data_IF_788051986979
#
_entry.id   IF_788051986979
#
_cell.length_a   1.000
_cell.length_b   1.000
_cell.length_c   1.000
_cell.angle_alpha   90.00
_cell.angle_beta   90.00
_cell.angle_gamma   90.00
#
_symmetry.space_group_name_H-M   'P 1'
#
loop_
_entity.id
_entity.type
_entity.pdbx_description
1 polymer ?
#
# COMPACT_ATOMS: atom_id res chain seq x y z
N UNK A 1 50.87 36.07 28.53
CA UNK A 1 49.39 36.10 29.25
C UNK A 1 49.27 36.68 27.94
N UNK A 2 47.78 35.80 27.09
CA UNK A 2 47.39 36.22 25.92
C UNK A 2 46.38 37.66 25.93
N UNK A 3 46.75 38.68 25.26
CA UNK A 3 45.13 39.56 25.30
C UNK A 3 44.19 39.44 25.75
N UNK A 4 43.56 37.88 24.62
CA UNK A 4 42.24 37.63 24.95
C UNK A 4 41.71 36.75 26.63
N UNK A 5 42.85 36.40 26.78
CA UNK A 5 42.61 35.91 28.36
C UNK A 5 42.55 36.80 29.38
N UNK A 6 42.98 38.38 29.15
CA UNK A 6 42.97 39.44 30.00
C UNK A 6 41.48 40.11 29.76
N UNK A 7 40.99 39.70 28.63
CA UNK A 7 39.04 40.39 28.25
C UNK A 7 38.63 39.46 28.86
N UNK A 8 38.61 38.56 28.64
CA UNK A 8 38.11 36.98 28.93
C UNK A 8 37.00 37.35 30.92
N UNK A 9 38.55 37.78 31.40
CA UNK A 9 38.89 38.18 32.74
C UNK A 9 38.02 39.34 33.12
N UNK A 10 38.37 40.34 32.36
CA UNK A 10 37.67 41.45 32.61
C UNK A 10 35.59 41.43 32.72
N UNK A 11 35.32 40.50 31.19
CA UNK A 11 33.84 40.58 31.46
C UNK A 11 33.36 39.66 32.43
N UNK A 12 34.57 38.30 32.77
CA UNK A 12 33.53 37.86 33.95
C UNK A 12 33.26 38.60 35.38
N UNK A 13 34.15 39.08 35.78
CA UNK A 13 34.53 39.95 36.61
C UNK A 13 33.31 41.44 36.75
N UNK A 14 33.10 41.31 35.48
CA UNK A 14 32.26 42.60 35.55
C UNK A 14 30.37 42.13 35.74
N UNK A 15 30.45 41.12 34.92
CA UNK A 15 29.49 40.42 35.28
C UNK A 15 28.88 40.03 36.97
N UNK A 16 30.08 39.42 37.11
CA UNK A 16 30.11 38.72 38.59
C UNK A 16 29.46 40.14 39.97
N UNK A 17 30.45 41.56 39.19
CA UNK A 17 29.84 42.89 39.89
C UNK A 17 28.21 43.27 39.75
N UNK A 18 27.68 42.78 38.50
CA UNK A 18 26.50 42.87 38.26
C UNK A 18 25.49 41.69 38.80
N UNK A 19 26.02 40.29 39.31
CA UNK A 19 24.95 39.45 40.20
C UNK A 19 23.97 39.74 40.17
N UNK A 20 23.40 40.46 40.81
CA UNK A 20 22.22 40.94 41.64
C UNK A 20 21.32 41.24 40.20
N UNK A 21 21.43 42.22 39.49
CA UNK A 21 21.06 42.26 38.79
C UNK A 21 20.35 41.74 37.81
N UNK A 22 21.72 40.58 37.02
CA UNK A 22 21.41 39.22 36.17
C UNK A 22 20.25 37.83 36.64
N UNK A 23 20.75 38.03 38.34
CA UNK A 23 19.84 37.15 38.90
C UNK A 23 18.43 37.71 38.71
N UNK A 24 17.76 38.78 39.11
CA UNK A 24 17.08 39.53 39.22
C UNK A 24 16.09 39.02 38.06
N UNK A 25 16.46 40.03 36.79
CA UNK A 25 16.30 39.64 35.46
C UNK A 25 15.60 38.18 35.14
N UNK A 26 16.45 37.62 35.29
CA UNK A 26 16.54 35.81 35.02
C UNK A 26 15.11 35.27 35.55
N UNK A 27 15.61 35.71 37.21
CA UNK A 27 13.66 35.24 37.99
C UNK A 27 12.73 35.81 37.14
N UNK A 28 12.63 37.20 37.15
CA UNK A 28 11.64 37.83 36.92
C UNK A 28 11.04 37.31 35.20
N UNK A 29 11.82 36.74 34.10
CA UNK A 29 11.66 36.20 32.96
C UNK A 29 11.33 34.50 33.44
N UNK A 30 11.63 34.03 34.55
CA UNK A 30 10.97 32.50 34.31
C UNK A 30 10.00 32.72 35.13
N UNK A 31 9.76 33.73 35.77
CA UNK A 31 8.21 33.71 36.52
C UNK A 31 7.46 33.95 35.19
N UNK A 32 7.24 34.78 35.05
CA UNK A 32 6.53 35.62 33.62
C UNK A 32 6.75 34.48 32.31
N UNK A 33 7.52 33.58 32.04
CA UNK A 33 7.21 32.36 31.05
C UNK A 33 6.77 31.30 31.82
N UNK A 34 7.03 31.16 33.17
CA UNK A 34 5.99 30.22 33.55
C UNK A 34 4.85 30.56 33.94
N UNK A 35 4.40 31.75 34.12
CA UNK A 35 2.80 32.42 33.93
C UNK A 35 2.16 32.04 32.29
N UNK A 36 2.71 32.50 31.81
CA UNK A 36 2.58 32.65 30.94
C UNK A 36 2.38 31.14 29.40
N UNK A 37 3.52 29.75 30.33
CA UNK A 37 3.59 28.76 29.93
C UNK A 37 2.21 27.86 30.35
N UNK A 38 1.43 28.85 31.36
CA UNK A 38 0.03 28.14 31.79
C UNK A 38 -1.23 28.49 30.95
N UNK A 39 -1.18 28.91 30.52
CA UNK A 39 -2.02 29.74 30.09
C UNK A 39 -2.07 29.04 28.10
N UNK A 40 -1.58 28.60 27.84
CA UNK A 40 -1.05 28.07 26.51
C UNK A 40 -1.77 26.71 26.25
N UNK A 41 -2.67 26.69 25.52
CA UNK A 41 -3.34 24.76 25.28
C UNK A 41 -2.02 24.12 25.20
N UNK A 42 -2.69 23.13 26.09
CA UNK A 42 -2.25 21.95 25.93
C UNK A 42 -2.97 20.98 24.92
N UNK A 43 -1.83 20.12 24.14
CA UNK A 43 -1.90 19.21 22.94
C UNK A 43 -2.14 17.65 24.12
N UNK A 44 -2.78 16.76 23.40
CA UNK A 44 -2.55 15.27 23.94
C UNK A 44 -2.78 15.17 22.65
N UNK A 45 -1.74 13.79 22.61
CA UNK A 45 -1.71 13.13 21.11
C UNK A 45 -2.22 11.42 21.52
N UNK A 46 -2.82 11.36 20.63
CA UNK A 46 -3.51 9.53 20.87
C UNK A 46 -2.54 8.76 19.52
N UNK A 47 -1.93 7.87 19.72
CA UNK A 47 -1.58 6.96 18.77
C UNK A 47 -1.86 5.16 18.77
N UNK A 48 -2.05 4.95 17.54
CA UNK A 48 -2.36 3.68 17.43
C UNK A 48 -1.58 2.92 16.24
N UNK A 49 -0.87 1.51 16.35
CA UNK A 49 -0.14 0.63 15.59
C UNK A 49 -0.67 -0.24 14.90
N UNK A 50 -0.47 -0.26 13.29
CA UNK A 50 -0.92 -1.40 12.77
C UNK A 50 0.10 -1.97 11.74
N UNK A 51 -0.53 -2.82 12.05
CA UNK A 51 0.66 -4.12 10.66
C UNK A 51 -0.28 -4.12 9.89
N UNK A 52 0.43 -3.72 8.49
CA UNK A 52 -0.45 -3.83 7.08
C UNK A 52 -0.58 -6.00 6.95
N UNK A 53 -1.47 -6.14 6.33
CA UNK A 53 -1.49 -7.70 5.91
C UNK A 53 -0.17 -8.67 4.96
N UNK A 54 0.43 -9.33 5.77
CA UNK A 54 1.44 -9.58 4.76
C UNK A 54 0.68 -10.06 3.60
N UNK A 55 0.68 -9.86 2.44
CA UNK A 55 0.73 -11.01 1.30
C UNK A 55 1.13 -11.89 1.93
N UNK A 56 -0.11 -13.01 1.67
CA UNK A 56 0.17 -14.23 1.91
C UNK A 56 0.38 -14.38 0.70
N UNK A 57 1.09 -14.39 -0.49
CA UNK A 57 1.81 -15.09 -1.17
C UNK A 57 1.29 -17.14 -1.18
N UNK A 58 -0.01 -16.78 -1.16
CA UNK A 58 -0.63 -18.51 -1.24
C UNK A 58 -0.01 -18.89 -1.79
N UNK A 59 1.14 -19.59 -1.27
CA UNK A 59 2.15 -21.07 -1.53
C UNK A 59 0.79 -21.66 -1.36
N UNK A 60 -0.65 -21.89 -1.57
CA UNK A 60 -1.30 -22.49 -1.64
C UNK A 60 -1.27 -23.62 -2.71
N UNK A 61 -1.58 -24.59 -2.86
CA UNK A 61 -1.80 -26.03 -3.84
C UNK A 61 -1.45 -25.61 -4.98
N UNK A 62 -0.93 -24.43 -5.71
CA UNK A 62 -0.95 -23.73 -6.94
C UNK A 62 0.94 -24.03 -7.00
N UNK A 63 1.46 -23.98 -5.82
CA UNK A 63 2.82 -24.16 -5.77
C UNK A 63 3.41 -25.41 -6.12
N UNK A 64 2.04 -26.54 -6.13
CA UNK A 64 2.62 -27.60 -6.71
C UNK A 64 2.58 -28.31 -8.09
N UNK A 65 1.60 -27.56 -8.54
CA UNK A 65 2.12 -27.74 -9.98
C UNK A 65 3.19 -27.40 -10.75
N UNK A 66 3.96 -28.38 -10.38
CA UNK A 66 5.47 -28.22 -11.30
C UNK A 66 5.07 -27.92 -13.06
N UNK A 67 5.37 -26.51 -13.52
CA UNK A 67 5.88 -25.64 -14.52
C UNK A 67 5.01 -24.51 -14.98
N UNK A 68 4.36 -24.29 -13.75
CA UNK A 68 3.63 -23.00 -13.67
C UNK A 68 3.73 -21.93 -12.79
N UNK A 69 4.61 -20.81 -13.05
CA UNK A 69 4.91 -19.76 -12.20
C UNK A 69 4.17 -18.92 -11.81
N UNK A 70 3.26 -19.02 -11.09
CA UNK A 70 1.70 -18.79 -11.05
C UNK A 70 1.76 -17.57 -9.86
N UNK A 71 2.53 -18.34 -8.83
CA UNK A 71 3.00 -18.40 -7.21
C UNK A 71 3.60 -16.52 -6.75
N UNK A 72 4.18 -16.34 -8.19
CA UNK A 72 5.49 -14.66 -8.31
C UNK A 72 4.37 -13.32 -8.88
N UNK A 73 3.34 -14.30 -9.48
CA UNK A 73 2.23 -12.97 -10.26
C UNK A 73 1.52 -12.11 -9.41
N UNK A 74 0.48 -13.12 -8.46
CA UNK A 74 -0.11 -13.00 -7.16
C UNK A 74 0.27 -12.06 -6.01
N UNK A 75 1.71 -11.44 -6.17
CA UNK A 75 2.60 -11.40 -4.89
C UNK A 75 2.12 -9.83 -5.18
N UNK A 76 1.59 -9.40 -4.48
CA UNK A 76 1.48 -8.00 -3.85
C UNK A 76 2.82 -7.13 -2.97
N UNK A 77 3.25 -6.33 -3.28
CA UNK A 77 4.59 -6.89 -2.35
C UNK A 77 4.09 -5.75 -1.19
N UNK A 78 4.41 -6.12 -0.24
CA UNK A 78 4.10 -5.05 0.85
C UNK A 78 4.26 -3.81 1.17
N UNK A 79 5.05 -3.04 0.46
CA UNK A 79 4.84 -1.84 0.14
C UNK A 79 3.80 -1.33 -0.77
N UNK A 80 3.24 -2.20 -1.72
CA UNK A 80 1.95 -1.86 -1.96
C UNK A 80 0.87 -1.77 -1.62
N UNK A 81 0.91 -3.11 -0.65
CA UNK A 81 -0.51 -2.65 0.56
C UNK A 81 -0.31 -1.84 1.37
N UNK A 82 0.95 -1.48 1.40
CA UNK A 82 1.54 -0.13 2.65
C UNK A 82 0.61 1.30 1.85
N UNK A 83 0.93 1.57 1.12
CA UNK A 83 1.15 2.65 -0.01
C UNK A 83 -0.85 2.81 -0.63
N UNK A 84 -1.42 1.34 -0.33
CA UNK A 84 -2.92 1.66 -0.01
C UNK A 84 -3.42 2.26 0.67
N UNK A 85 -3.13 1.39 1.88
CA UNK A 85 -3.65 2.18 3.70
C UNK A 85 -3.17 3.68 3.43
N UNK A 86 -2.27 4.17 3.38
CA UNK A 86 -2.15 5.49 3.32
C UNK A 86 -2.69 6.56 2.11
N UNK A 87 -3.15 6.17 0.78
CA UNK A 87 -3.98 6.66 0.20
C UNK A 87 -5.28 6.97 0.89
N UNK A 88 -5.66 5.36 1.42
CA UNK A 88 -6.73 5.66 2.26
C UNK A 88 -6.85 6.74 3.22
N UNK A 89 -6.25 6.58 4.07
CA UNK A 89 -5.93 7.80 5.33
C UNK A 89 -5.98 8.62 5.14
N UNK A 90 -5.10 9.25 4.22
CA UNK A 90 -5.08 11.16 3.41
C UNK A 90 -6.09 11.78 2.39
N UNK A 91 -7.12 10.14 2.16
CA UNK A 91 -7.99 10.59 1.62
C UNK A 91 -9.08 11.46 1.66
N UNK A 92 -9.40 12.31 1.00
CA UNK A 92 -10.94 13.92 1.19
C UNK A 92 -11.97 13.25 2.06
N UNK A 93 -12.71 11.86 1.83
CA UNK A 93 -13.69 11.16 1.98
C UNK A 93 -13.56 10.38 3.58
N UNK A 94 -12.28 10.06 4.01
CA UNK A 94 -11.88 9.64 5.06
C UNK A 94 -11.68 11.12 6.02
N UNK A 95 -11.31 11.62 5.62
CA UNK A 95 -11.21 12.89 6.58
C UNK A 95 -12.51 13.81 6.62
N UNK A 96 -13.07 14.09 5.15
CA UNK A 96 -14.96 14.51 5.96
C UNK A 96 -15.39 13.78 6.89
N UNK A 97 -15.33 12.26 6.91
CA UNK A 97 -16.09 11.50 7.70
C UNK A 97 -16.07 11.90 8.94
N UNK A 98 -14.30 11.95 9.28
CA UNK A 98 -13.90 12.28 10.99
C UNK A 98 -14.40 13.54 11.21
N UNK A 99 -14.65 14.61 10.29
CA UNK A 99 -14.93 16.19 10.29
C UNK A 99 -16.44 15.84 11.22
N UNK A 100 -17.48 15.01 10.26
CA UNK A 100 -18.60 15.38 10.29
C UNK A 100 -18.59 14.49 11.43
N UNK A 101 -18.04 12.93 11.85
CA UNK A 101 -18.64 12.26 13.17
C UNK A 101 -18.19 12.79 14.22
N UNK A 102 -17.10 14.22 14.54
CA UNK A 102 -16.48 14.41 15.71
C UNK A 102 -16.87 15.86 15.82
N UNK A 103 -17.74 16.30 14.72
CA UNK A 103 -18.32 17.51 14.91
C UNK A 103 -17.72 18.67 14.69
N UNK A 104 -15.98 18.39 14.44
CA UNK A 104 -14.82 19.19 14.36
C UNK A 104 -15.05 20.76 13.61
N UNK A 105 -16.10 20.59 13.08
CA UNK A 105 -16.58 21.93 12.23
C UNK A 105 -16.53 23.12 13.58
N UNK A 106 -17.49 22.99 14.26
CA UNK A 106 -17.79 23.54 15.45
C UNK A 106 -16.54 23.89 16.50
N UNK A 107 -15.83 22.64 16.75
CA UNK A 107 -14.14 23.06 17.78
C UNK A 107 -13.45 23.50 16.99
N UNK A 108 -12.80 23.64 15.94
CA UNK A 108 -12.06 24.25 14.57
C UNK A 108 -12.67 25.68 14.75
N UNK A 109 -13.92 26.06 15.04
CA UNK A 109 -14.49 27.12 14.55
C UNK A 109 -14.41 27.85 13.11
N UNK A 110 -14.35 26.54 12.37
CA UNK A 110 -14.13 26.80 10.79
C UNK A 110 -15.56 27.05 10.21
N UNK A 111 -15.20 28.10 8.94
CA UNK A 111 -15.89 28.84 8.36
C UNK A 111 -17.52 27.61 7.77
N UNK A 112 -16.11 26.66 7.05
CA UNK A 112 -16.52 25.19 6.18
C UNK A 112 -15.77 24.06 6.32
N UNK A 113 -16.61 23.32 5.82
CA UNK A 113 -15.80 21.50 5.96
C UNK A 113 -14.32 21.33 5.60
N UNK A 114 -14.27 22.78 4.41
CA UNK A 114 -12.71 22.30 3.50
C UNK A 114 -12.12 22.97 4.78
N UNK A 115 -12.01 24.24 5.61
CA UNK A 115 -11.31 24.23 6.68
C UNK A 115 -11.11 23.59 8.03
N UNK A 116 -11.97 22.69 7.92
CA UNK A 116 -12.09 21.69 9.28
C UNK A 116 -11.45 20.64 8.39
N UNK A 117 -11.21 20.12 7.39
CA UNK A 117 -10.29 19.08 7.29
C UNK A 117 -9.21 19.45 6.82
N UNK A 118 -8.91 20.59 6.35
CA UNK A 118 -7.33 21.07 6.44
C UNK A 118 -6.78 21.69 7.97
N UNK A 119 -7.81 21.97 8.95
CA UNK A 119 -7.23 21.50 10.32
C UNK A 119 -7.05 20.65 10.88
N UNK A 120 -7.88 19.38 10.84
CA UNK A 120 -7.54 17.87 11.08
C UNK A 120 -6.51 17.42 10.09
N UNK A 121 -6.32 17.39 9.24
CA UNK A 121 -5.22 17.39 8.64
C UNK A 121 -3.70 17.58 9.15
N UNK A 122 -3.75 18.44 9.88
CA UNK A 122 -2.26 19.32 10.48
C UNK A 122 -2.61 18.80 11.85
N UNK A 123 -2.99 18.52 12.24
CA UNK A 123 -3.70 17.55 13.51
C UNK A 123 -3.38 15.64 13.47
N UNK A 124 -3.07 15.37 12.24
CA UNK A 124 -3.23 13.89 12.18
C UNK A 124 -1.41 13.42 11.64
N UNK A 125 -1.29 12.55 12.03
CA UNK A 125 -0.15 12.09 11.72
C UNK A 125 0.37 10.59 11.54
N UNK A 126 0.08 10.17 10.27
CA UNK A 126 0.68 9.09 9.16
C UNK A 126 1.83 8.65 9.12
N UNK A 127 2.84 7.32 9.79
CA UNK A 127 4.05 7.32 9.43
C UNK A 127 4.05 5.91 9.69
N UNK A 128 5.34 5.76 8.42
CA UNK A 128 5.77 4.12 7.99
C UNK A 128 6.76 4.13 9.24
N UNK A 129 6.68 2.60 9.97
CA UNK A 129 7.70 2.56 11.17
C UNK A 129 9.15 1.43 10.43
N UNK A 130 10.11 1.72 10.41
CA UNK A 130 11.38 0.50 10.30
C UNK A 130 10.73 -0.87 10.14
N UNK A 131 9.97 -0.97 10.98
CA UNK A 131 9.07 -2.65 11.14
C UNK A 131 8.43 -2.63 9.95
N UNK A 132 8.20 -2.16 9.14
CA UNK A 132 7.10 -2.24 7.96
C UNK A 132 5.91 -2.02 9.00
N UNK A 133 5.41 -1.18 9.86
CA UNK A 133 3.98 -1.13 10.65
C UNK A 133 3.91 0.02 10.87
N UNK A 134 2.42 0.88 10.33
CA UNK A 134 2.13 1.99 10.28
C UNK A 134 1.65 2.00 11.30
N UNK A 135 2.09 3.76 11.89
CA UNK A 135 1.33 4.57 13.41
C UNK A 135 0.49 5.75 12.68
N UNK A 136 -0.53 5.84 13.28
CA UNK A 136 -1.51 6.47 13.50
C UNK A 136 -2.05 7.21 14.55
N UNK A 137 -1.90 8.84 14.52
CA UNK A 137 -1.90 9.36 15.86
C UNK A 137 -2.55 10.65 15.44
N UNK A 138 -3.04 11.07 16.82
CA UNK A 138 -3.95 12.48 16.36
C UNK A 138 -3.62 13.07 17.38
N UNK A 139 -3.50 14.28 17.17
CA UNK A 139 -3.46 15.76 18.48
C UNK A 139 -4.72 16.52 18.45
N UNK A 140 -5.12 16.38 19.85
CA UNK A 140 -5.83 17.58 19.85
C UNK A 140 -5.48 18.48 21.22
N UNK A 141 -5.61 19.81 21.09
CA UNK A 141 -5.87 21.06 21.58
C UNK A 141 -6.73 21.10 22.78
N UNK A 142 -6.61 21.59 23.45
CA UNK A 142 -7.39 22.23 24.75
C UNK A 142 -7.64 23.28 24.46
N UNK A 143 -8.31 24.38 24.51
CA UNK A 143 -8.64 25.39 24.44
C UNK A 143 -7.92 26.78 25.37
N UNK A 144 -7.47 28.02 25.59
CA UNK A 144 -6.82 28.63 26.36
C UNK A 144 -7.23 28.45 27.80
N UNK A 145 -6.60 28.64 28.50
CA UNK A 145 -6.78 28.69 30.16
C UNK A 145 -7.85 27.68 30.23
N UNK A 146 -7.63 26.33 29.62
CA UNK A 146 -8.24 25.05 29.90
C UNK A 146 -8.32 24.84 31.54
N UNK A 147 -9.46 23.90 32.01
CA UNK A 147 -9.60 23.25 32.95
C UNK A 147 -9.21 22.10 33.14
N UNK A 148 -9.63 21.48 34.35
CA UNK A 148 -9.40 19.62 34.17
C UNK A 148 -10.52 18.52 33.12
N UNK A 149 -11.57 19.47 33.06
CA UNK A 149 -12.87 18.98 31.99
C UNK A 149 -12.06 18.61 30.37
N UNK A 150 -11.97 19.74 30.55
CA UNK A 150 -11.41 20.63 28.71
C UNK A 150 -9.94 19.26 28.76
N UNK A 151 -9.34 19.14 29.41
CA UNK A 151 -8.00 17.94 29.33
C UNK A 151 -8.94 16.57 29.37
N UNK A 152 -9.74 16.08 30.00
CA UNK A 152 -10.17 14.76 29.95
C UNK A 152 -11.01 14.77 28.64
N UNK A 153 -11.79 15.69 28.47
CA UNK A 153 -12.44 15.49 26.74
C UNK A 153 -11.33 15.69 25.63
N UNK A 154 -10.20 16.78 25.31
CA UNK A 154 -9.56 16.40 24.21
C UNK A 154 -8.76 15.26 24.40
N UNK A 155 -8.19 14.72 25.61
CA UNK A 155 -7.28 13.38 25.67
C UNK A 155 -8.36 11.74 25.09
N UNK A 156 -9.94 12.14 25.52
CA UNK A 156 -11.18 11.16 24.79
C UNK A 156 -11.34 11.56 23.51
N UNK A 157 -11.17 12.53 22.92
CA UNK A 157 -11.49 12.81 21.68
C UNK A 157 -10.11 12.47 20.74
N UNK A 158 -9.07 13.11 21.16
CA UNK A 158 -7.63 12.42 20.41
C UNK A 158 -7.80 11.08 20.46
N UNK A 159 -8.37 9.88 21.16
CA UNK A 159 -8.48 8.42 21.33
C UNK A 159 -9.68 8.03 20.06
N UNK A 160 -10.77 8.99 20.58
CA UNK A 160 -11.81 8.76 19.51
C UNK A 160 -11.69 8.88 18.02
N UNK A 161 -10.64 9.43 17.89
CA UNK A 161 -10.60 10.00 16.59
C UNK A 161 -9.79 8.85 16.05
N UNK A 162 -8.80 8.36 16.59
CA UNK A 162 -7.72 7.36 16.57
C UNK A 162 -8.88 6.05 16.26
N UNK A 163 -9.23 5.53 16.92
CA UNK A 163 -10.15 4.82 16.65
C UNK A 163 -11.52 4.66 15.77
N UNK A 164 -12.09 5.96 15.72
CA UNK A 164 -12.68 5.95 14.43
C UNK A 164 -11.99 6.02 13.23
N UNK A 165 -10.54 6.43 12.97
CA UNK A 165 -9.61 6.02 11.53
C UNK A 165 -9.89 4.62 11.75
N UNK A 166 -9.23 3.66 12.74
CA UNK A 166 -8.93 2.30 12.33
C UNK A 166 -10.20 1.63 12.14
N UNK A 167 -11.38 1.80 12.69
CA UNK A 167 -12.98 1.43 12.31
C UNK A 167 -12.94 1.52 10.82
N UNK A 168 -12.95 2.29 10.34
CA UNK A 168 -13.23 3.35 9.37
C UNK A 168 -12.02 2.46 8.20
N UNK A 169 -11.45 2.70 8.33
CA UNK A 169 -10.25 2.20 7.25
C UNK A 169 -9.91 0.64 7.62
N UNK A 170 -10.47 0.32 7.97
CA UNK A 170 -10.89 -1.64 8.56
C UNK A 170 -11.96 -1.88 7.30
N UNK A 171 -13.00 -1.11 7.49
CA UNK A 171 -14.10 -1.12 6.73
C UNK A 171 -14.05 -0.26 5.24
N UNK A 172 -13.53 -0.16 4.94
CA UNK A 172 -13.13 0.77 3.79
C UNK A 172 -12.19 -0.73 2.84
N UNK A 173 -10.95 -0.67 3.48
CA UNK A 173 -10.19 -1.44 2.61
C UNK A 173 -10.73 -3.05 2.84
N UNK A 174 -12.08 -3.53 3.58
CA UNK A 174 -12.44 -4.84 3.40
C UNK A 174 -13.61 -4.57 2.57
N UNK A 175 -14.39 -3.75 2.05
CA UNK A 175 -14.87 -2.83 0.96
C UNK A 175 -14.08 -3.17 -0.52
N UNK A 176 -13.02 -2.75 -0.38
CA UNK A 176 -12.54 -2.43 -1.54
C UNK A 176 -11.68 -3.73 -2.02
N UNK A 177 -11.73 -4.68 -0.79
CA UNK A 177 -11.02 -6.01 -1.40
C UNK A 177 -12.25 -7.12 -1.58
N UNK A 178 -13.35 -6.57 -1.08
CA UNK A 178 -14.38 -7.36 -1.69
C UNK A 178 -14.92 -7.55 -2.63
N UNK A 179 -14.93 -5.85 -3.23
CA UNK A 179 -15.38 -5.24 -4.49
C UNK A 179 -14.33 -5.99 -5.40
N UNK A 180 -13.39 -6.07 -5.26
CA UNK A 180 -12.08 -6.79 -6.62
C UNK A 180 -12.06 -8.07 -6.71
N UNK A 181 -12.23 -8.66 -4.95
CA UNK A 181 -12.64 -10.83 -5.13
C UNK A 181 -13.80 -10.40 -5.83
N UNK A 182 -14.88 -9.85 -5.85
CA UNK A 182 -16.19 -10.26 -6.79
C UNK A 182 -16.54 -9.89 -8.00
N UNK A 183 -15.39 -9.17 -8.42
CA UNK A 183 -14.70 -8.29 -9.91
C UNK A 183 -14.11 -9.87 -10.54
N UNK A 184 -13.66 -10.36 -9.84
CA UNK A 184 -12.29 -11.38 -10.14
C UNK A 184 -13.24 -12.66 -10.02
N UNK A 185 -14.48 -12.91 -9.34
CA UNK A 185 -15.05 -13.82 -9.28
C UNK A 185 -15.82 -13.69 -10.69
N UNK A 186 -16.91 -12.53 -11.05
CA UNK A 186 -17.70 -12.31 -12.09
C UNK A 186 -16.76 -12.85 -13.51
N UNK A 187 -15.44 -12.34 -13.46
CA UNK A 187 -15.21 -12.92 -14.81
C UNK A 187 -14.63 -14.10 -14.65
N UNK A 188 -14.40 -14.59 -13.84
CA UNK A 188 -13.83 -15.78 -13.95
C UNK A 188 -15.17 -16.61 -14.12
N UNK A 189 -16.60 -16.39 -13.99
CA UNK A 189 -17.53 -17.21 -13.81
C UNK A 189 -17.62 -16.88 -15.44
N UNK A 190 -17.62 -15.87 -16.18
CA UNK A 190 -18.07 -15.62 -17.48
C UNK A 190 -16.69 -16.57 -17.99
N UNK A 191 -15.98 -16.85 -18.53
CA UNK A 191 -14.84 -17.27 -18.73
C UNK A 191 -14.64 -18.80 -18.47
N UNK A 192 -15.63 -19.33 -17.55
CA UNK A 192 -16.03 -20.67 -16.97
C UNK A 192 -17.22 -20.91 -18.07
N UNK A 193 -18.13 -20.24 -17.96
CA UNK A 193 -19.26 -20.47 -18.68
C UNK A 193 -18.97 -20.76 -19.87
N UNK A 194 -18.10 -19.72 -20.99
CA UNK A 194 -17.72 -20.12 -22.23
C UNK A 194 -16.60 -20.89 -22.71
N UNK A 195 -15.78 -21.36 -21.57
CA UNK A 195 -15.40 -22.91 -21.70
C UNK A 195 -16.34 -23.77 -21.85
N UNK A 196 -17.20 -23.92 -21.11
CA UNK A 196 -18.47 -24.98 -21.07
C UNK A 196 -18.60 -25.43 -22.29
N UNK A 197 -18.96 -24.00 -22.90
CA UNK A 197 -19.66 -24.40 -24.19
C UNK A 197 -19.16 -24.79 -25.94
N UNK A 198 -17.67 -23.68 -25.57
CA UNK A 198 -16.29 -24.34 -26.45
C UNK A 198 -16.32 -25.84 -26.32
N UNK A 199 -16.18 -26.38 -25.37
CA UNK A 199 -15.76 -27.85 -24.96
C UNK A 199 -17.19 -28.60 -25.36
N UNK A 200 -18.47 -28.40 -25.50
CA UNK A 200 -19.15 -28.96 -25.68
C UNK A 200 -19.41 -29.21 -27.30
N UNK A 201 -19.21 -27.43 -27.74
CA UNK A 201 -19.35 -27.53 -29.04
C UNK A 201 -17.97 -28.27 -30.05
N UNK A 202 -16.67 -28.44 -29.29
CA UNK A 202 -15.73 -29.26 -29.92
C UNK A 202 -16.01 -30.64 -29.86
N UNK A 203 -16.13 -30.62 -28.08
CA UNK A 203 -16.70 -32.41 -28.37
C UNK A 203 -17.53 -33.14 -29.90
N UNK A 204 -19.10 -31.96 -29.86
CA UNK A 204 -20.34 -32.73 -30.75
C UNK A 204 -19.46 -32.71 -31.99
N UNK A 205 -18.37 -31.54 -32.38
CA UNK A 205 -18.12 -31.84 -33.80
C UNK A 205 -17.03 -33.12 -34.07
N UNK A 206 -16.57 -33.37 -32.93
CA UNK A 206 -15.51 -34.50 -32.69
C UNK A 206 -16.22 -36.01 -33.34
N UNK A 207 -17.34 -36.20 -32.10
CA UNK A 207 -18.63 -36.87 -32.18
C UNK A 207 -18.69 -37.07 -33.72
N UNK A 208 -19.75 -36.16 -34.35
CA UNK A 208 -19.64 -35.82 -35.32
C UNK A 208 -19.09 -36.25 -36.44
N UNK A 209 -17.57 -36.03 -36.66
CA UNK A 209 -16.86 -36.50 -38.03
C UNK A 209 -16.80 -37.33 -37.63
N UNK A 210 -16.33 -38.35 -36.30
CA UNK A 210 -15.91 -39.99 -36.00
C UNK A 210 -17.46 -40.23 -36.56
N UNK A 211 -18.89 -40.32 -36.33
CA UNK A 211 -19.75 -40.62 -37.43
C UNK A 211 -19.88 -41.04 -38.61
N UNK A 212 -19.86 -40.08 -39.42
CA UNK A 212 -19.49 -39.67 -40.80
C UNK A 212 -18.98 -40.38 -41.74
N UNK A 213 -17.36 -40.66 -40.90
CA UNK A 213 -16.44 -41.05 -41.41
C UNK A 213 -16.09 -42.47 -40.86
N UNK A 214 -16.30 -43.31 -39.71
CA UNK A 214 -16.13 -44.52 -39.25
C UNK A 214 -14.25 -44.73 -39.20
N UNK A 215 -13.98 -43.42 -38.50
CA UNK A 215 -12.44 -43.36 -38.36
C UNK A 215 -11.65 -43.77 -37.03
N UNK A 216 -11.58 -45.11 -36.54
CA UNK A 216 -11.07 -45.37 -35.15
C UNK A 216 -9.31 -45.28 -35.27
N UNK A 217 -8.46 -45.31 -36.20
CA UNK A 217 -7.21 -45.82 -35.78
C UNK A 217 -6.57 -44.59 -36.24
N UNK A 218 -5.70 -44.19 -35.51
CA UNK A 218 -4.39 -43.32 -35.92
C UNK A 218 -3.15 -44.03 -35.56
N UNK A 219 -1.90 -43.56 -35.95
CA UNK A 219 -0.70 -43.91 -35.84
C UNK A 219 -0.18 -43.18 -34.78
N UNK A 220 0.49 -43.80 -33.81
CA UNK A 220 0.75 -43.58 -32.60
C UNK A 220 1.70 -42.12 -32.59
N UNK A 221 2.45 -42.15 -33.94
CA UNK A 221 3.22 -40.70 -34.15
C UNK A 221 2.36 -39.36 -34.03
N UNK A 222 1.55 -39.49 -34.54
CA UNK A 222 0.16 -38.77 -34.96
C UNK A 222 -0.46 -38.02 -34.03
N UNK A 223 -0.47 -39.11 -33.06
CA UNK A 223 -1.23 -38.74 -31.33
C UNK A 223 -0.20 -37.63 -30.69
N UNK A 224 0.96 -38.36 -30.66
CA UNK A 224 2.06 -37.74 -30.44
C UNK A 224 1.95 -36.41 -30.26
N UNK A 225 2.18 -35.55 -31.74
CA UNK A 225 1.94 -34.22 -32.49
C UNK A 225 0.86 -33.66 -32.07
N UNK A 226 -0.20 -34.51 -31.45
CA UNK A 226 -1.54 -33.25 -31.18
C UNK A 226 -1.31 -33.06 -29.86
N UNK A 227 -0.92 -34.21 -28.90
CA UNK A 227 -0.80 -33.47 -27.45
C UNK A 227 0.52 -32.43 -27.33
N UNK A 228 1.14 -32.77 -27.96
CA UNK A 228 1.91 -31.59 -27.76
C UNK A 228 1.58 -30.12 -28.16
N UNK A 229 0.84 -30.39 -29.48
CA UNK A 229 0.02 -29.08 -29.90
C UNK A 229 -0.85 -28.47 -29.13
N UNK A 230 -1.79 -29.63 -28.41
CA UNK A 230 -2.78 -29.01 -28.03
C UNK A 230 -2.20 -28.73 -26.25
N UNK A 231 -1.03 -28.81 -25.85
CA UNK A 231 -0.35 -28.63 -24.66
C UNK A 231 -0.01 -26.82 -24.45
N UNK A 232 0.87 -26.99 -25.89
CA UNK A 232 1.24 -25.39 -26.03
C UNK A 232 -0.17 -24.48 -26.23
N UNK A 233 -0.91 -24.60 -27.26
CA UNK A 233 -2.11 -23.97 -27.52
C UNK A 233 -2.90 -23.78 -26.18
N UNK A 234 -3.13 -24.61 -25.51
CA UNK A 234 -4.37 -24.70 -23.88
C UNK A 234 -3.04 -24.14 -23.05
N UNK A 235 -1.50 -23.94 -23.15
CA UNK A 235 -1.04 -22.92 -22.26
C UNK A 235 -1.14 -21.45 -22.40
N UNK A 236 -0.31 -20.97 -24.42
CA UNK A 236 -1.28 -20.08 -24.38
C UNK A 236 -2.67 -19.63 -24.32
N UNK A 237 -3.84 -20.10 -24.37
CA UNK A 237 -4.86 -19.81 -23.25
C UNK A 237 -4.50 -19.25 -22.22
N UNK A 238 -4.44 -20.33 -21.56
CA UNK A 238 -4.17 -19.83 -19.92
C UNK A 238 -3.45 -18.65 -19.56
N UNK A 239 -2.19 -18.64 -20.14
CA UNK A 239 -1.56 -16.65 -20.42
C UNK A 239 -2.42 -15.44 -20.85
N UNK A 240 -3.08 -16.36 -21.82
CA UNK A 240 -3.99 -15.26 -21.88
C UNK A 240 -5.41 -14.29 -21.31
N UNK A 241 -5.86 -15.48 -20.46
CA UNK A 241 -6.03 -15.26 -19.08
C UNK A 241 -5.62 -14.96 -18.13
N UNK A 242 -4.84 -15.26 -17.85
CA UNK A 242 -4.19 -14.20 -16.64
C UNK A 242 -3.43 -12.70 -17.21
N UNK A 243 -3.21 -12.73 -18.80
CA UNK A 243 -3.02 -11.19 -19.16
C UNK A 243 -4.16 -10.53 -19.34
N UNK A 244 -5.08 -11.12 -19.67
CA UNK A 244 -6.73 -10.36 -19.46
C UNK A 244 -7.00 -9.89 -17.87
N UNK A 245 -6.09 -10.81 -16.87
CA UNK A 245 -6.68 -10.53 -15.02
C UNK A 245 -5.93 -8.86 -14.87
N UNK A 246 -4.66 -9.35 -15.26
CA UNK A 246 -3.07 -8.22 -15.31
C UNK A 246 -3.85 -7.03 -15.72
N UNK A 247 -4.17 -6.56 -16.79
CA UNK A 247 -4.77 -5.73 -17.68
C UNK A 247 -6.19 -4.90 -17.41
N UNK A 248 -6.38 -5.86 -16.17
CA UNK A 248 -7.71 -4.79 -15.25
C UNK A 248 -7.09 -4.62 -13.97
N UNK A 249 -5.71 -5.17 -13.57
CA UNK A 249 -5.50 -4.97 -11.95
C UNK A 249 -4.48 -4.15 -12.35
N UNK A 250 -3.66 -3.59 -13.29
CA UNK A 250 -2.32 -2.90 -13.36
C UNK A 250 -2.90 -2.06 -14.50
N UNK A 251 -1.58 -1.00 -14.63
CA UNK A 251 -1.54 -0.19 -15.49
C UNK A 251 -0.81 -0.92 -16.68
N UNK A 252 -1.04 -0.43 -17.77
CA UNK A 252 -0.31 -0.75 -19.37
C UNK A 252 1.25 -1.56 -19.47
N UNK A 253 2.03 -0.15 -18.57
CA UNK A 253 3.55 -0.19 -18.73
C UNK A 253 4.26 -1.79 -17.27
N UNK A 254 3.23 -2.07 -16.87
CA UNK A 254 3.57 -3.78 -16.12
C UNK A 254 4.64 -4.15 -16.50
N UNK A 255 5.57 -4.48 -16.10
CA UNK A 255 6.59 -5.14 -16.22
C UNK A 255 6.19 -6.56 -16.58
N UNK A 256 5.54 -7.41 -15.87
CA UNK A 256 4.97 -8.52 -15.96
C UNK A 256 3.86 -8.61 -17.32
N UNK A 257 3.19 -7.26 -17.15
CA UNK A 257 2.11 -7.44 -18.89
C UNK A 257 3.42 -8.04 -19.83
N UNK A 258 4.41 -7.14 -19.82
CA UNK A 258 5.20 -7.40 -21.24
C UNK A 258 6.05 -8.81 -21.12
N UNK A 259 6.40 -8.99 -20.17
CA UNK A 259 6.94 -10.18 -19.65
C UNK A 259 5.69 -11.59 -20.34
N UNK A 260 5.00 -11.45 -20.27
CA UNK A 260 3.88 -12.49 -20.51
C UNK A 260 3.48 -12.45 -21.63
N UNK A 261 3.29 -11.45 -22.45
CA UNK A 261 3.04 -11.00 -23.47
C UNK A 261 4.18 -12.05 -24.33
N UNK A 262 5.23 -11.32 -24.22
CA UNK A 262 6.32 -12.08 -24.64
C UNK A 262 6.70 -13.42 -24.61
N UNK A 263 6.11 -14.26 -23.70
CA UNK A 263 5.76 -15.55 -23.42
C UNK A 263 5.08 -16.25 -24.40
N UNK A 264 3.89 -15.39 -24.51
CA UNK A 264 2.53 -15.74 -25.60
C UNK A 264 3.55 -16.08 -26.82
N UNK A 265 4.03 -14.71 -27.39
CA UNK A 265 4.70 -14.67 -28.40
C UNK A 265 5.32 -16.21 -28.64
N UNK A 266 6.23 -16.11 -27.75
CA UNK A 266 7.27 -17.25 -27.58
C UNK A 266 6.22 -19.06 -28.09
N UNK A 267 5.30 -18.79 -27.41
CA UNK A 267 4.64 -19.99 -27.47
C UNK A 267 3.60 -20.33 -28.85
N UNK A 268 3.23 -18.82 -29.13
CA UNK A 268 2.99 -18.88 -30.46
C UNK A 268 3.31 -19.45 -31.57
N UNK A 269 5.40 -18.63 -31.34
CA UNK A 269 5.96 -18.94 -32.60
C UNK A 269 6.05 -20.44 -32.20
N UNK A 270 6.22 -21.10 -31.30
CA UNK A 270 6.73 -22.91 -31.17
C UNK A 270 5.38 -23.47 -32.00
N UNK A 271 4.37 -22.75 -31.78
CA UNK A 271 3.14 -23.59 -32.17
C UNK A 271 3.01 -23.56 -33.57
N UNK A 272 3.15 -22.39 -34.36
CA UNK A 272 3.36 -22.15 -35.90
C UNK A 272 4.57 -23.23 -36.64
N UNK A 273 5.70 -23.61 -35.64
CA UNK A 273 6.80 -24.43 -36.10
C UNK A 273 5.90 -25.23 -35.98
N UNK A 274 5.01 -26.10 -35.21
CA UNK A 274 4.74 -27.27 -35.14
C UNK A 274 3.42 -27.56 -36.07
N UNK A 275 2.35 -26.57 -36.80
CA UNK A 275 1.47 -26.31 -37.67
C UNK A 275 1.97 -26.16 -38.81
N UNK A 276 1.19 -27.13 -40.08
CA UNK A 276 1.82 -27.54 -41.06
C UNK A 276 1.61 -26.76 -42.18
N UNK A 277 1.13 -25.72 -41.82
CA UNK A 277 0.95 -24.75 -43.30
C UNK A 277 2.56 -23.92 -43.36
N UNK A 278 3.25 -23.79 -42.68
CA UNK A 278 4.70 -23.34 -42.98
C UNK A 278 5.24 -23.71 -44.35
N UNK A 279 5.36 -22.91 -45.46
CA UNK A 279 6.06 -23.46 -46.28
C UNK A 279 7.28 -23.54 -46.30
N UNK A 280 8.16 -22.34 -45.82
CA UNK A 280 9.73 -22.05 -45.26
C UNK A 280 9.99 -22.26 -44.12
N UNK A 281 10.08 -23.73 -43.99
CA UNK A 281 11.31 -23.96 -43.06
C UNK A 281 12.67 -24.23 -43.92
N UNK A 282 13.71 -23.56 -43.64
CA UNK A 282 15.18 -24.01 -43.92
C UNK A 282 16.08 -24.92 -43.36
N UNK A 283 15.36 -25.66 -42.45
CA UNK A 283 15.93 -26.15 -41.69
C UNK A 283 15.45 -27.79 -41.64
N UNK A 284 16.19 -28.84 -42.44
CA UNK A 284 15.90 -30.34 -42.58
C UNK A 284 15.97 -31.21 -40.97
N UNK A 285 16.61 -30.81 -40.59
CA UNK A 285 17.26 -31.70 -39.04
C UNK A 285 16.62 -31.61 -37.70
N UNK A 286 15.15 -30.81 -37.55
CA UNK A 286 14.41 -31.06 -36.68
C UNK A 286 12.95 -31.46 -36.67
N UNK A 287 12.47 -31.93 -37.81
CA UNK A 287 11.25 -32.25 -37.77
C UNK A 287 11.24 -33.62 -37.11
N UNK A 288 10.28 -33.71 -36.18
CA UNK A 288 10.66 -35.13 -34.95
C UNK A 288 9.20 -35.29 -35.22
N UNK A 289 8.73 -34.98 -36.40
CA UNK A 289 7.26 -35.66 -37.03
C UNK A 289 6.75 -35.54 -38.53
N UNK A 290 6.37 -36.48 -39.01
CA UNK A 290 5.90 -36.58 -40.52
C UNK A 290 5.39 -34.87 -40.60
N UNK A 291 5.58 -34.67 -41.90
CA UNK A 291 4.58 -33.77 -42.55
C UNK A 291 3.44 -34.00 -42.99
N UNK A 292 2.47 -33.33 -42.13
CA UNK A 292 0.73 -34.40 -42.63
C UNK A 292 0.18 -34.17 -43.93
N UNK A 293 0.81 -33.50 -44.68
CA UNK A 293 1.29 -32.95 -46.55
C UNK A 293 0.92 -34.43 -47.00
N UNK A 294 1.40 -35.37 -46.43
CA UNK A 294 1.61 -37.16 -46.83
C UNK A 294 0.56 -38.07 -46.07
N UNK A 295 -0.30 -37.58 -45.48
CA UNK A 295 -1.25 -38.17 -44.30
C UNK A 295 -2.74 -37.91 -44.94
N UNK A 296 -3.74 -38.61 -45.61
CA UNK A 296 -4.80 -38.73 -45.69
C UNK A 296 -5.57 -37.59 -45.20
N UNK A 297 -6.26 -36.50 -46.14
CA UNK A 297 -7.60 -35.27 -45.25
C UNK A 297 -8.25 -35.45 -44.17
N UNK A 298 -8.77 -36.85 -43.89
CA UNK A 298 -9.63 -37.53 -43.16
C UNK A 298 -8.87 -37.79 -42.01
N UNK A 299 -7.62 -37.74 -41.81
CA UNK A 299 -6.62 -38.29 -40.89
C UNK A 299 -6.45 -36.93 -40.11
N UNK A 300 -5.92 -36.37 -40.50
CA UNK A 300 -5.46 -34.12 -40.14
C UNK A 300 -6.64 -33.89 -39.49
N UNK A 301 -7.43 -34.05 -40.45
CA UNK A 301 -8.98 -33.01 -39.79
C UNK A 301 -9.58 -34.06 -38.44
N UNK A 302 -9.25 -35.03 -38.33
CA UNK A 302 -9.94 -35.80 -36.77
C UNK A 302 -8.60 -35.43 -36.22
N UNK A 303 -7.35 -35.37 -36.10
CA UNK A 303 -6.18 -34.92 -35.41
C UNK A 303 -6.25 -33.02 -35.11
N UNK A 304 -6.89 -32.27 -35.58
CA UNK A 304 -7.11 -31.02 -35.21
C UNK A 304 -8.58 -30.82 -34.74
N UNK A 305 -9.86 -31.63 -34.14
CA UNK A 305 -10.69 -32.04 -33.89
C UNK A 305 -10.58 -32.34 -32.59
N UNK A 306 -9.73 -33.59 -32.61
CA UNK A 306 -8.84 -34.40 -31.35
C UNK A 306 -8.15 -33.09 -30.36
N UNK A 307 -7.08 -32.12 -31.35
CA UNK A 307 -6.56 -31.47 -30.44
C UNK A 307 -7.33 -30.54 -30.17
N UNK A 308 -8.54 -30.08 -30.60
CA UNK A 308 -9.14 -29.09 -30.21
C UNK A 308 -10.24 -29.17 -28.83
N UNK A 309 -10.68 -30.61 -28.96
CA UNK A 309 -10.86 -30.92 -27.66
C UNK A 309 -10.38 -31.09 -26.41
N UNK A 310 -9.05 -31.36 -26.46
CA UNK A 310 -7.70 -31.42 -25.59
C UNK A 310 -7.42 -30.05 -24.92
N UNK A 311 -6.99 -29.11 -26.30
CA UNK A 311 -7.07 -27.20 -25.32
C UNK A 311 -8.56 -27.45 -24.53
N UNK A 312 -9.64 -27.35 -25.57
CA UNK A 312 -10.72 -27.13 -24.89
C UNK A 312 -10.79 -27.47 -23.05
N UNK A 313 -10.90 -28.73 -23.10
CA UNK A 313 -10.26 -29.71 -21.59
C UNK A 313 -9.88 -29.06 -20.72
N UNK A 314 -8.71 -29.49 -21.30
CA UNK A 314 -7.41 -28.61 -20.46
C UNK A 314 -7.46 -27.11 -19.57
N UNK A 315 -8.28 -26.41 -20.84
CA UNK A 315 -8.90 -24.66 -20.40
C UNK A 315 -10.26 -24.82 -19.28
N UNK A 316 -11.04 -25.53 -19.55
CA UNK A 316 -11.74 -26.02 -18.74
C UNK A 316 -11.62 -26.62 -17.47
N UNK A 317 -10.85 -27.50 -17.16
CA UNK A 317 -10.26 -27.96 -15.87
C UNK A 317 -9.58 -26.39 -15.17
N UNK A 318 -8.82 -25.59 -15.71
CA UNK A 318 -7.70 -24.40 -15.49
C UNK A 318 -8.95 -23.69 -14.89
N UNK A 319 -9.82 -23.41 -15.79
CA UNK A 319 -10.83 -22.27 -15.52
C UNK A 319 -11.95 -22.67 -14.08
N UNK A 320 -12.51 -24.19 -14.16
CA UNK A 320 -13.22 -24.77 -12.99
C UNK A 320 -12.45 -24.55 -11.63
N UNK A 321 -11.09 -24.73 -11.49
CA UNK A 321 -10.15 -24.43 -10.53
C UNK A 321 -10.22 -22.86 -9.94
N UNK A 322 -9.75 -22.43 -10.94
CA UNK A 322 -10.19 -20.90 -10.75
C UNK A 322 -10.99 -20.23 -10.61
N UNK A 323 -12.27 -20.88 -10.29
CA UNK A 323 -13.41 -20.22 -10.86
C UNK A 323 -14.13 -20.47 -9.36
N UNK A 324 -13.53 -21.70 -9.05
CA UNK A 324 -13.51 -22.17 -7.24
C UNK A 324 -12.71 -21.51 -6.35
N UNK A 325 -11.43 -21.04 -6.83
CA UNK A 325 -10.78 -20.31 -6.01
C UNK A 325 -11.17 -19.34 -5.47
N UNK A 326 -11.58 -18.06 -7.01
CA UNK A 326 -11.99 -16.70 -7.29
C UNK A 326 -13.27 -16.95 -5.77
N UNK A 327 -14.42 -17.71 -6.04
CA UNK A 327 -15.30 -17.93 -4.89
C UNK A 327 -15.14 -18.19 -3.46
N UNK A 328 -13.58 -19.18 -3.58
CA UNK A 328 -13.20 -18.80 -1.74
C UNK A 328 -13.11 -17.38 -1.77
N UNK A 329 -12.04 -16.92 -2.39
CA UNK A 329 -11.44 -15.53 -2.08
C UNK A 329 -12.98 -14.54 -1.97
N UNK A 330 -14.05 -14.31 -2.69
CA UNK A 330 -14.77 -13.55 -2.19
C UNK A 330 -15.48 -14.08 -1.24
N UNK A 331 -16.18 -15.58 -0.91
CA UNK A 331 -16.21 -15.84 1.03
C UNK A 331 -15.95 -15.59 1.80
N UNK A 332 -14.23 -14.93 1.98
CA UNK A 332 -13.16 -15.28 2.79
C UNK A 332 -13.30 -13.67 3.79
N UNK A 333 -14.35 -14.02 4.99
CA UNK A 333 -14.09 -12.75 5.83
C UNK A 333 -12.76 -13.10 6.34
N UNK A 334 -11.68 -12.52 6.49
CA UNK A 334 -10.35 -12.33 7.15
C UNK A 334 -10.48 -11.07 7.04
N UNK A 335 -9.88 -10.51 8.81
CA UNK A 335 -9.50 -8.89 9.34
C UNK A 335 -8.23 -8.20 7.88
N UNK A 336 -8.67 -7.28 7.32
CA UNK A 336 -7.89 -7.02 6.44
C UNK A 336 -6.87 -6.32 7.01
N UNK A 337 -6.89 -5.79 8.43
CA UNK A 337 -6.11 -4.71 8.92
C UNK A 337 -5.67 -5.78 10.82
N UNK A 338 -4.61 -5.70 10.87
CA UNK A 338 -4.06 -6.26 12.06
C UNK A 338 -3.67 -4.82 13.05
N UNK A 339 -4.43 -4.63 13.90
CA UNK A 339 -3.97 -3.64 15.40
C UNK A 339 -3.09 -4.41 16.44
N UNK A 340 -1.56 -3.64 16.24
CA UNK A 340 -0.92 -3.81 17.10
C UNK A 340 -1.28 -3.48 18.57
N UNK A 341 -1.09 -1.82 18.64
CA UNK A 341 -1.47 -1.54 19.88
C UNK A 341 -2.90 -0.77 19.52
N UNK A 342 -3.99 -0.19 19.94
CA UNK A 342 -5.02 0.32 20.54
C UNK A 342 -4.77 1.62 20.65
N UNK A 343 -5.40 2.81 19.96
CA UNK A 343 -5.56 3.90 20.49
C UNK A 343 -5.90 3.69 22.14
N UNK A 344 -4.76 4.28 23.00
CA UNK A 344 -5.01 4.44 24.63
C UNK A 344 -5.29 6.79 24.88
N UNK A 345 -5.55 6.70 26.04
CA UNK A 345 -5.93 7.83 26.42
C UNK A 345 -4.55 8.29 26.63
N UNK A 346 -4.21 9.78 26.06
CA UNK A 346 -2.97 9.93 27.03
C UNK A 346 -2.70 10.60 28.33
N UNK A 347 -2.08 9.89 29.07
CA UNK A 347 -1.75 9.99 30.32
C UNK A 347 -1.18 11.84 30.76
N UNK A 348 -0.45 11.69 29.94
CA UNK A 348 0.71 13.20 29.86
C UNK A 348 0.80 14.05 28.47
N UNK A 349 0.39 15.05 28.74
CA UNK A 349 0.46 15.81 27.48
C UNK A 349 1.76 15.79 26.82
N UNK A 350 1.49 16.20 25.36
CA UNK A 350 2.23 15.97 24.19
C UNK A 350 3.26 17.36 24.15
N UNK A 351 2.39 18.46 23.95
CA UNK A 351 2.80 20.01 23.98
C UNK A 351 2.06 20.76 25.03
N UNK A 352 3.15 21.83 25.55
CA UNK A 352 4.16 22.41 25.40
C UNK A 352 4.87 21.66 26.42
N UNK A 353 6.17 21.36 26.13
CA UNK A 353 7.15 21.21 27.21
C UNK A 353 7.93 22.31 28.12
N UNK A 354 6.75 22.43 29.29
CA UNK A 354 6.79 23.61 29.85
C UNK A 354 8.57 23.98 30.30
N UNK A 355 8.64 23.03 30.81
CA UNK A 355 10.70 22.94 31.57
C UNK A 355 11.49 23.49 30.58
N UNK A 356 11.57 23.14 29.48
CA UNK A 356 12.19 23.32 28.06
C UNK A 356 11.97 24.73 27.93
N UNK A 357 10.97 25.51 27.62
CA UNK A 357 10.06 26.95 27.04
C UNK A 357 10.71 27.47 28.32
N UNK A 358 10.59 27.26 30.02
CA UNK A 358 11.11 28.43 30.78
C UNK A 358 12.59 28.09 30.82
N UNK A 359 13.06 26.94 30.53
CA UNK A 359 15.06 27.19 30.09
C UNK A 359 15.37 27.98 29.21
N UNK A 360 14.45 27.55 27.73
CA UNK A 360 15.07 28.47 26.63
C UNK A 360 14.64 30.07 26.64
N UNK A 361 13.46 30.26 27.89
CA UNK A 361 13.68 31.78 27.69
C UNK A 361 14.40 32.47 29.25
N UNK A 362 14.85 31.81 30.19
CA UNK A 362 15.62 32.28 31.28
C UNK A 362 16.75 32.47 30.52
N UNK A 363 17.27 31.20 29.50
CA UNK A 363 18.28 31.74 29.04
C UNK A 363 18.86 32.60 27.96
N UNK A 364 17.77 33.05 27.43
CA UNK A 364 17.87 34.13 26.53
C UNK A 364 17.81 35.69 27.56
N UNK A 365 16.80 35.76 28.90
CA UNK A 365 16.83 36.63 29.56
C UNK A 365 18.20 36.66 29.87
N UNK A 366 18.98 35.85 30.04
CA UNK A 366 19.97 36.04 30.48
C UNK A 366 21.27 36.29 29.71
N UNK A 367 21.36 35.96 28.47
CA UNK A 367 22.63 36.44 27.46
C UNK A 367 21.58 38.16 27.45
N UNK A 368 20.70 38.56 27.27
CA UNK A 368 20.18 39.77 27.01
C UNK A 368 20.43 40.69 28.43
N UNK A 369 20.70 39.99 29.31
CA UNK A 369 21.14 40.58 30.91
C UNK A 369 21.97 40.89 30.83
N UNK A 370 23.00 40.15 30.35
CA UNK A 370 24.30 40.18 30.51
C UNK A 370 24.98 41.48 28.97
N UNK A 371 24.36 41.43 27.92
CA UNK A 371 24.24 42.52 27.07
C UNK A 371 24.10 44.35 27.33
N UNK A 372 23.22 44.14 28.36
CA UNK A 372 23.03 45.47 28.39
C UNK A 372 23.77 45.61 29.81
N UNK A 373 23.99 44.65 30.69
CA UNK A 373 25.21 44.83 31.92
C UNK A 373 26.44 45.99 31.43
N UNK A 374 26.70 44.70 30.10
CA UNK A 374 27.92 45.56 29.42
C UNK A 374 28.08 47.09 28.24
N UNK A 375 26.89 46.86 27.95
CA UNK A 375 26.50 48.23 27.42
C UNK A 375 26.62 49.35 28.34
N UNK A 376 25.91 49.05 29.43
CA UNK A 376 25.65 50.35 30.43
C UNK A 376 27.28 50.47 30.64
N UNK A 377 28.18 49.76 31.12
CA UNK A 377 29.31 50.03 31.75
C UNK A 377 30.42 50.67 30.67
N UNK A 378 30.25 50.09 29.10
CA UNK A 378 30.69 50.97 28.02
C UNK A 378 29.62 52.72 28.04
N UNK A 379 28.93 52.86 28.07
CA UNK A 379 28.41 53.82 28.25
C UNK A 379 28.94 54.99 29.57
N UNK A 380 29.08 54.39 30.63
CA UNK A 380 29.90 55.01 31.63
C UNK A 380 30.99 55.30 31.73
N UNK A 381 32.16 54.31 31.31
CA UNK A 381 33.26 54.60 31.08
C UNK A 381 33.55 55.83 29.93
N UNK A 382 32.84 55.72 28.45
CA UNK A 382 32.44 56.86 27.69
C UNK A 382 32.50 58.31 28.46
N UNK A 383 31.65 58.16 29.63
CA UNK A 383 31.65 59.60 30.10
C UNK A 383 32.40 60.08 31.01
N UNK A 384 33.37 59.35 31.24
CA UNK A 384 34.39 59.20 32.59
C UNK A 384 35.97 60.05 31.84
N UNK A 385 35.95 59.57 30.39
CA UNK A 385 37.01 60.02 29.54
C UNK A 385 36.96 61.40 28.65
N UNK A 386 35.97 62.01 28.32
CA UNK A 386 34.99 63.10 28.25
C UNK A 386 34.50 64.42 29.59
#
# INVERSE_FOLDING_TARGET
>A
MNTDQLITVQYTKLLWSYKNILIRNVLIAAILTSLLVLIIPKTYKSNAILMPPKSQSDQGILANIEGLAFGDFLSTSSDEVSNTIFAILKSRTMMESIVNKMGLIQRYESDNLEEAVKSLRNNLSFEHLEEGTISISANVHTPWLSNEQDEIEARNLATEIVNYILSKLDKVNKTLQTDEARFQRLFMEKRYEEAILNLQESEEKLRLFQMENNTLDLVEQTRAAVRIGAEIKSQILIDEVKLGILNKTYKKDHPEIDKLTMEITGLEEQLANLDYNSHDSVNPNYNLFPKFSEVPNLEVELMRLQREVEIQSKLYAFLTQKYEESKIQEARDTPTIQILDDANSPIKRFKPKRTIMVLGYSLIAFVLSALYVILLEFNTTGKRSS
#
